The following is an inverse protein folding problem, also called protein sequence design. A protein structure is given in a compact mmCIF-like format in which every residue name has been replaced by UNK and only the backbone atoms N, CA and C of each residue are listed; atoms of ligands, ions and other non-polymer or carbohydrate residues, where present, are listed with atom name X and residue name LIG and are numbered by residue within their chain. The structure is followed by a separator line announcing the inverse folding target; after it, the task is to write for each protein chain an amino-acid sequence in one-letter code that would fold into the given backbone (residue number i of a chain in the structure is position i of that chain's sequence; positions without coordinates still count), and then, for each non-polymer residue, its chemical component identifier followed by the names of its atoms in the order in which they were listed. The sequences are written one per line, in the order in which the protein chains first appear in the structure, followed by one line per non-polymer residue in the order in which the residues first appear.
data_IF_671682492612
#
_entry.id   IF_671682492612
#
_cell.length_a   1.000
_cell.length_b   1.000
_cell.length_c   1.000
_cell.angle_alpha   90.00
_cell.angle_beta   90.00
_cell.angle_gamma   90.00
#
_symmetry.space_group_name_H-M   'P 1'
#
loop_
_entity.id
_entity.type
_entity.pdbx_description
1 polymer ?
#
# COMPACT_ATOMS: atom_id res chain seq x y z
N UNK A 1 6.02 -1.72 -13.45
CA UNK A 1 5.80 -1.18 -12.43
C UNK A 1 5.14 -1.64 -11.09
N UNK A 2 3.89 -2.00 -11.23
CA UNK A 2 3.26 -3.06 -10.33
C UNK A 2 3.65 -4.70 -9.80
N UNK A 3 3.78 -5.02 -11.00
CA UNK A 3 4.43 -6.37 -11.08
C UNK A 3 5.75 -6.52 -10.60
N UNK A 4 6.64 -5.60 -10.79
CA UNK A 4 7.98 -5.70 -10.74
C UNK A 4 8.78 -5.40 -8.91
N UNK A 5 7.45 -4.05 -8.64
CA UNK A 5 7.32 -4.15 -7.14
C UNK A 5 6.65 -5.73 -6.21
N UNK A 6 6.17 -6.06 -7.10
CA UNK A 6 5.52 -7.04 -6.54
C UNK A 6 6.51 -8.06 -6.04
N UNK A 7 7.29 -8.37 -7.47
CA UNK A 7 7.77 -9.80 -7.25
C UNK A 7 9.58 -9.04 -6.04
N UNK A 8 9.22 -7.96 -6.44
CA UNK A 8 10.46 -7.52 -5.00
C UNK A 8 9.93 -7.48 -3.73
N UNK A 9 8.83 -7.43 -3.39
CA UNK A 9 7.95 -7.58 -1.90
C UNK A 9 7.90 -9.08 -1.95
N UNK A 10 8.10 -10.21 -3.05
CA UNK A 10 7.83 -11.34 -2.77
C UNK A 10 9.01 -11.74 -1.88
N UNK A 11 10.13 -11.43 -2.73
CA UNK A 11 11.64 -11.75 -2.44
C UNK A 11 11.90 -11.49 -0.68
N UNK A 12 11.23 -10.01 -0.67
CA UNK A 12 11.72 -9.22 0.51
C UNK A 12 10.92 -10.07 2.06
N UNK A 13 9.41 -10.70 1.83
CA UNK A 13 8.97 -11.90 2.53
C UNK A 13 9.61 -12.83 2.56
N UNK A 14 9.91 -13.50 1.71
CA UNK A 14 10.55 -14.74 1.59
C UNK A 14 11.99 -14.59 2.93
N UNK A 15 13.04 -13.37 2.81
CA UNK A 15 14.31 -13.01 2.81
C UNK A 15 13.99 -12.91 4.51
N UNK A 16 11.98 -12.33 5.22
CA UNK A 16 11.95 -11.77 6.69
C UNK A 16 11.35 -13.12 7.11
N UNK A 17 10.79 -14.32 6.21
CA UNK A 17 9.79 -15.24 6.72
C UNK A 17 11.10 -16.79 7.26
N UNK A 18 10.71 -17.15 8.06
CA UNK A 18 11.27 -18.66 8.19
C UNK A 18 10.42 -19.68 7.75
N UNK A 19 10.66 -20.77 6.72
CA UNK A 19 9.55 -21.78 6.62
C UNK A 19 9.66 -22.81 8.00
N UNK A 20 8.38 -22.68 8.27
CA UNK A 20 7.91 -23.80 9.41
C UNK A 20 7.12 -24.95 9.41
N UNK A 21 7.22 -25.97 10.27
CA UNK A 21 6.44 -27.22 9.74
C UNK A 21 5.33 -26.62 10.73
N UNK A 22 4.31 -26.76 10.35
CA UNK A 22 2.73 -26.73 11.15
C UNK A 22 2.17 -27.85 12.03
N UNK A 23 2.30 -29.04 11.07
CA UNK A 23 2.63 -29.99 11.62
C UNK A 23 3.01 -30.90 12.92
N UNK A 24 4.43 -30.01 13.18
CA UNK A 24 5.56 -30.30 13.91
C UNK A 24 5.68 -28.94 14.89
N UNK A 25 4.83 -27.70 14.52
CA UNK A 25 5.71 -26.67 15.41
C UNK A 25 6.68 -26.39 15.69
N UNK A 26 7.00 -26.40 14.60
CA UNK A 26 8.19 -26.20 14.95
C UNK A 26 9.18 -25.16 13.34
N UNK A 27 10.44 -24.78 13.42
CA UNK A 27 11.29 -24.19 12.81
C UNK A 27 11.80 -25.22 11.24
N UNK A 28 11.60 -24.95 10.19
CA UNK A 28 12.25 -25.76 9.23
C UNK A 28 13.32 -24.98 8.12
N UNK A 29 14.07 -23.90 8.76
CA UNK A 29 15.12 -23.30 8.05
C UNK A 29 15.82 -24.07 6.61
N UNK A 30 15.77 -25.17 6.94
CA UNK A 30 16.26 -26.33 5.72
C UNK A 30 15.58 -26.39 4.61
N UNK A 31 13.81 -25.76 4.51
CA UNK A 31 13.04 -25.91 3.38
C UNK A 31 12.66 -27.71 3.92
N UNK A 32 12.85 -28.40 4.45
CA UNK A 32 12.27 -29.66 5.30
C UNK A 32 12.46 -29.99 6.87
N UNK A 33 11.21 -30.16 7.30
CA UNK A 33 11.16 -30.66 8.88
C UNK A 33 11.60 -31.57 9.00
N UNK A 34 12.94 -31.54 10.09
CA UNK A 34 13.50 -32.26 10.76
C UNK A 34 13.56 -33.65 12.16
N UNK A 35 11.84 -33.23 11.95
CA UNK A 35 10.82 -34.55 12.67
C UNK A 35 10.23 -35.36 11.91
N UNK A 36 9.28 -35.06 10.85
CA UNK A 36 8.12 -35.95 10.16
C UNK A 36 8.85 -35.66 8.70
N UNK A 37 9.85 -35.03 8.17
CA UNK A 37 10.46 -35.29 6.78
C UNK A 37 9.59 -33.79 5.77
N UNK A 38 8.16 -33.66 6.72
CA UNK A 38 7.80 -32.53 5.64
C UNK A 38 7.88 -31.48 4.87
N UNK A 39 8.38 -31.60 3.18
CA UNK A 39 8.66 -30.37 2.46
C UNK A 39 7.46 -29.09 2.20
N UNK A 40 6.03 -29.74 2.79
CA UNK A 40 4.81 -28.83 3.08
C UNK A 40 4.70 -27.61 4.33
N UNK A 41 5.23 -26.45 4.01
CA UNK A 41 6.14 -25.97 5.28
C UNK A 41 4.86 -24.35 5.06
N UNK A 42 4.72 -23.56 6.37
CA UNK A 42 4.00 -22.25 5.82
C UNK A 42 5.34 -21.56 6.33
N UNK A 43 4.99 -20.44 5.86
CA UNK A 43 6.03 -19.40 6.11
C UNK A 43 5.78 -18.26 7.85
N UNK A 44 6.94 -18.17 8.70
CA UNK A 44 6.62 -17.56 9.59
C UNK A 44 7.31 -16.74 9.63
N UNK A 45 6.99 -15.21 10.39
CA UNK A 45 7.42 -14.34 10.92
C UNK A 45 7.14 -14.02 12.18
N UNK A 46 8.67 -14.46 13.05
CA UNK A 46 8.80 -14.57 14.25
C UNK A 46 7.92 -13.38 15.13
N UNK A 47 6.84 -13.54 15.96
CA UNK A 47 6.50 -12.38 17.14
C UNK A 47 4.81 -12.25 16.14
N UNK A 48 4.98 -12.65 14.99
CA UNK A 48 3.59 -12.18 14.23
C UNK A 48 2.32 -13.29 14.08
N UNK A 49 3.01 -14.45 13.34
CA UNK A 49 2.20 -15.43 13.09
C UNK A 49 2.95 -16.38 12.19
N UNK A 50 1.95 -17.26 11.52
CA UNK A 50 2.30 -17.80 10.74
C UNK A 50 1.15 -18.77 9.71
N UNK A 51 1.28 -18.82 8.27
CA UNK A 51 0.19 -18.99 7.42
C UNK A 51 0.76 -19.66 6.32
N UNK A 52 -0.15 -19.88 5.07
CA UNK A 52 0.84 -20.30 3.65
C UNK A 52 1.04 -18.91 3.15
N UNK A 53 1.17 -19.23 2.15
CA UNK A 53 1.63 -17.78 1.08
C UNK A 53 2.17 -16.68 1.97
N UNK A 54 2.58 -15.70 1.06
CA UNK A 54 3.36 -14.54 1.37
C UNK A 54 2.85 -13.45 1.18
N UNK A 55 1.45 -13.51 0.74
CA UNK A 55 0.93 -12.04 0.89
C UNK A 55 0.74 -11.42 2.21
N UNK A 56 -0.03 -12.30 3.43
CA UNK A 56 0.47 -11.40 4.53
C UNK A 56 1.49 -10.91 5.36
N UNK A 57 2.35 -11.22 4.81
CA UNK A 57 3.65 -10.96 5.58
C UNK A 57 4.20 -9.59 4.40
N UNK A 58 3.74 -9.47 3.35
CA UNK A 58 3.56 -8.33 2.77
C UNK A 58 2.77 -6.87 3.26
N UNK A 59 1.63 -7.41 3.37
CA UNK A 59 0.61 -6.95 3.91
C UNK A 59 0.87 -6.01 5.12
N UNK A 60 1.19 -7.14 5.69
CA UNK A 60 1.99 -6.51 6.99
C UNK A 60 3.62 -5.84 7.06
N UNK A 61 3.99 -5.96 6.19
CA UNK A 61 5.43 -4.79 6.21
C UNK A 61 4.72 -3.77 5.65
N UNK A 62 3.73 -3.88 4.59
CA UNK A 62 3.55 -1.90 3.90
C UNK A 62 2.50 -1.80 5.61
N UNK A 63 1.88 -2.36 5.85
CA UNK A 63 1.51 -1.73 7.04
C UNK A 63 2.15 -1.20 8.40
N UNK A 64 2.95 -1.69 8.18
CA UNK A 64 4.00 -1.33 9.58
C UNK A 64 5.30 -0.83 9.25
N UNK A 65 5.58 -0.58 7.95
CA UNK A 65 7.11 0.33 7.63
C UNK A 65 6.38 1.59 6.49
N UNK A 66 5.33 1.81 6.43
CA UNK A 66 5.13 2.74 4.68
C UNK A 66 3.23 3.13 5.71
N UNK A 67 3.28 4.41 5.47
CA UNK A 67 1.87 5.48 5.85
C UNK A 67 1.48 5.05 3.85
N UNK A 68 -0.03 4.58 4.52
CA UNK A 68 -1.03 4.37 3.13
C UNK A 68 -0.87 5.84 2.74
N UNK A 69 -1.48 5.93 1.59
CA UNK A 69 -1.72 7.75 0.51
C UNK A 69 -3.19 7.76 1.39
N UNK A 70 -3.51 9.45 1.81
CA UNK A 70 -4.46 10.36 2.25
C UNK A 70 -4.97 10.25 0.95
N UNK A 71 -5.88 9.66 -0.06
CA UNK A 71 -6.37 10.13 -1.04
C UNK A 71 -7.18 12.00 -0.94
N UNK A 72 -7.74 11.81 0.22
CA UNK A 72 -8.43 12.83 0.11
C UNK A 72 -7.80 14.37 0.14
N UNK A 73 -6.20 14.15 1.20
CA UNK A 73 -5.63 15.44 0.82
C UNK A 73 -4.68 15.65 -0.48
N UNK A 74 -4.20 14.22 -1.18
CA UNK A 74 -3.89 14.15 -2.04
C UNK A 74 -4.41 14.57 -3.64
N UNK A 75 -5.45 14.41 -3.32
CA UNK A 75 -6.50 15.24 -4.34
C UNK A 75 -7.07 16.79 -4.04
N UNK A 76 -6.91 17.07 -2.82
CA UNK A 76 -7.03 18.20 -2.64
C UNK A 76 -6.06 19.31 -3.22
N UNK A 77 -4.71 18.99 -2.80
CA UNK A 77 -3.28 19.10 -3.65
C UNK A 77 -3.36 19.52 -4.67
N UNK A 78 -3.86 18.27 -5.63
CA UNK A 78 -3.96 18.70 -6.74
C UNK A 78 -4.87 19.34 -7.47
N UNK A 79 -5.97 19.53 -6.91
CA UNK A 79 -6.79 20.70 -7.05
C UNK A 79 -6.37 22.23 -6.96
N UNK A 80 -5.02 22.20 -5.72
CA UNK A 80 -4.44 23.25 -5.41
C UNK A 80 -3.62 23.62 -5.94
N UNK A 81 -3.11 22.81 -6.83
CA UNK A 81 -2.25 23.47 -7.98
C UNK A 81 -2.42 24.01 -9.33
N UNK A 82 -3.93 23.33 -9.41
CA UNK A 82 -4.56 23.86 -10.69
C UNK A 82 -5.42 25.50 -10.72
N UNK A 83 -5.72 25.33 -9.42
CA UNK A 83 -6.52 26.21 -9.39
C UNK A 83 -6.36 27.61 -8.16
N UNK A 84 -6.40 28.72 -7.94
CA UNK A 84 -6.35 29.82 -7.29
C UNK A 84 -6.80 29.27 -5.26
N UNK A 85 -5.84 29.48 -5.04
CA UNK A 85 -6.12 29.37 -3.78
C UNK A 85 -7.25 30.10 -2.76
N UNK A 86 -7.45 31.50 -3.07
CA UNK A 86 -8.49 31.92 -2.80
C UNK A 86 -9.81 32.46 -3.93
N UNK A 87 -10.82 32.06 -3.92
CA UNK A 87 -12.56 31.97 -5.01
C UNK A 87 -12.81 33.50 -4.56
N UNK A 88 -13.32 34.64 -5.07
CA UNK A 88 -14.31 35.65 -4.59
C UNK A 88 -15.33 35.81 -5.06
N UNK A 89 -16.48 35.49 -4.20
CA UNK A 89 -18.28 35.68 -4.75
C UNK A 89 -18.50 37.01 -4.34
N UNK A 90 -19.07 38.21 -5.49
CA UNK A 90 -19.21 39.10 -4.90
C UNK A 90 -18.19 40.21 -4.21
N UNK A 91 -18.33 40.89 -3.01
CA UNK A 91 -17.27 41.27 -2.03
C UNK A 91 -16.81 40.31 -0.95
N UNK A 92 -17.28 38.57 -0.74
CA UNK A 92 -16.64 38.13 -0.48
C UNK A 92 -15.31 37.11 -0.73
N UNK A 93 -14.48 36.71 0.35
CA UNK A 93 -13.61 35.61 -0.29
C UNK A 93 -13.72 34.42 0.60
N UNK A 94 -13.09 33.33 -0.41
CA UNK A 94 -13.10 31.96 0.02
C UNK A 94 -12.24 31.13 -0.66
N UNK A 95 -11.64 29.95 0.45
CA UNK A 95 -10.73 29.13 0.31
C UNK A 95 -11.55 28.65 -1.16
N UNK A 96 -10.54 27.91 -2.09
CA UNK A 96 -11.65 27.62 -3.16
C UNK A 96 -12.44 26.23 -3.19
N UNK A 97 -10.98 24.94 -2.71
CA UNK A 97 -11.19 23.84 -2.49
C UNK A 97 -12.31 24.02 -1.59
N UNK A 98 -12.20 24.46 -0.04
CA UNK A 98 -13.67 24.31 0.89
C UNK A 98 -14.83 24.92 0.09
N UNK A 99 -14.90 25.94 -0.74
CA UNK A 99 -16.05 26.41 -1.38
C UNK A 99 -16.72 25.60 -2.47
N UNK A 100 -15.36 24.17 -3.18
CA UNK A 100 -16.23 23.43 -4.16
C UNK A 100 -16.83 22.27 -3.30
N UNK A 101 -15.92 22.04 -2.39
CA UNK A 101 -17.09 20.66 -1.54
C UNK A 101 -17.73 21.55 -0.83
N UNK A 102 -18.43 22.81 -0.41
CA UNK A 102 -19.49 23.48 -0.07
C UNK A 102 -20.57 23.20 -0.70
N UNK A 103 -20.32 23.59 -2.09
CA UNK A 103 -20.98 23.61 -3.24
C UNK A 103 -22.14 22.69 -3.41
N UNK A 104 -20.95 21.42 -4.03
CA UNK A 104 -21.50 20.50 -4.67
C UNK A 104 -20.32 19.05 -4.15
N UNK A 105 -21.00 18.57 -3.19
CA UNK A 105 -20.29 16.97 -2.13
C UNK A 105 -20.33 15.99 -3.41
N UNK A 106 -21.36 16.16 -3.95
CA UNK A 106 -21.08 14.68 -4.82
C UNK A 106 -20.65 14.81 -6.29
N UNK A 107 -20.49 15.77 -6.65
CA UNK A 107 -19.26 16.51 -8.00
C UNK A 107 -17.52 16.59 -7.37
N UNK A 108 -17.78 16.61 -6.15
CA UNK A 108 -16.25 16.89 -5.33
C UNK A 108 -15.84 15.14 -5.25
N UNK A 109 -16.88 14.07 -4.79
CA UNK A 109 -16.56 13.02 -4.06
C UNK A 109 -16.27 12.03 -5.72
N UNK A 110 -16.89 12.19 -6.96
CA UNK A 110 -16.59 11.97 -8.20
C UNK A 110 -15.52 12.13 -8.78
N UNK A 111 -14.80 13.71 -8.76
CA UNK A 111 -14.04 13.79 -9.56
C UNK A 111 -12.92 13.36 -8.47
N UNK A 112 -13.24 13.13 -7.15
CA UNK A 112 -11.69 12.37 -6.55
C UNK A 112 -12.06 10.85 -6.89
N UNK A 113 -12.91 9.83 -7.13
CA UNK A 113 -13.00 8.49 -7.34
C UNK A 113 -12.18 8.58 -8.91
N UNK A 114 -12.86 9.02 -9.56
CA UNK A 114 -12.07 9.53 -10.79
C UNK A 114 -10.58 9.55 -11.07
N UNK A 115 -9.79 10.65 -10.01
CA UNK A 115 -9.10 11.17 -10.23
C UNK A 115 -8.05 9.74 -9.23
N UNK A 116 -8.32 9.19 -8.40
CA UNK A 116 -7.72 8.29 -7.84
C UNK A 116 -7.46 6.73 -8.64
N UNK A 117 -8.74 6.58 -9.92
CA UNK A 117 -8.85 5.71 -10.77
C UNK A 117 -7.39 6.08 -11.98
N UNK A 118 -7.16 7.02 -11.96
CA UNK A 118 -6.03 7.71 -12.60
C UNK A 118 -4.58 7.69 -12.64
N UNK A 119 -5.05 7.90 -11.20
CA UNK A 119 -3.50 7.51 -10.36
C UNK A 119 -2.61 6.67 -10.51
N UNK A 120 -3.84 5.53 -10.17
CA UNK A 120 -3.63 4.15 -10.08
C UNK A 120 -3.52 3.24 -11.57
N UNK A 121 -4.26 3.71 -12.48
CA UNK A 121 -3.77 3.36 -13.35
C UNK A 121 -2.59 3.90 -14.57
N UNK A 122 -2.15 5.29 -14.21
CA UNK A 122 -0.57 5.59 -14.22
C UNK A 122 0.29 5.22 -13.78
N UNK A 123 0.02 4.31 -12.47
CA UNK A 123 0.99 3.14 -11.41
C UNK A 123 1.54 4.66 -10.51
N UNK A 124 1.27 5.56 -10.17
CA UNK A 124 1.70 6.62 -8.83
C UNK A 124 0.81 5.92 -7.70
N UNK A 125 0.13 5.90 -7.56
CA UNK A 125 -0.43 4.79 -6.68
C UNK A 125 -0.76 3.84 -6.89
N UNK A 126 -0.23 3.14 -6.20
CA UNK A 126 -0.71 1.01 -6.35
C UNK A 126 -1.32 0.92 -5.15
N UNK A 127 -2.10 -0.47 -5.04
CA UNK A 127 -2.60 -1.09 -3.78
C UNK A 127 -2.55 -2.58 -4.35
N UNK A 128 -2.33 -3.14 -3.08
CA UNK A 128 -2.17 -4.52 -2.93
C UNK A 128 -3.57 -5.29 -2.45
N UNK A 129 -4.16 -4.83 -2.10
CA UNK A 129 -5.43 -5.44 -1.68
C UNK A 129 -7.05 -5.22 -1.86
N UNK A 130 -6.90 -4.72 -3.14
CA UNK A 130 -7.87 -4.42 -4.50
C UNK A 130 -8.73 -3.14 -3.86
N UNK A 131 -7.66 -2.12 -4.20
CA UNK A 131 -8.06 -0.71 -3.28
C UNK A 131 -8.55 -0.20 -2.03
N UNK A 132 -8.22 -1.47 -1.33
CA UNK A 132 -8.82 -0.81 0.19
C UNK A 132 -7.68 0.34 0.50
N UNK A 133 -6.66 0.02 0.30
CA UNK A 133 -5.18 0.82 0.95
C UNK A 133 -4.58 1.29 -0.43
N UNK A 134 -3.97 2.26 -0.69
CA UNK A 134 -2.94 2.68 -1.73
C UNK A 134 -1.90 3.24 -1.11
N UNK A 135 -0.71 2.80 -2.34
CA UNK A 135 0.67 3.51 -1.39
C UNK A 135 1.33 4.05 -2.92
N UNK A 136 2.31 5.45 -2.51
CA UNK A 136 3.04 6.20 -3.54
C UNK A 136 3.64 5.23 -3.75
N UNK A 137 3.96 4.86 -5.38
CA UNK A 137 4.86 4.16 -6.03
C UNK A 137 6.28 4.36 -5.81
N UNK A 138 6.54 6.03 -5.77
CA UNK A 138 7.93 6.38 -4.84
C UNK A 138 8.39 5.78 -3.45
N UNK A 139 7.43 5.67 -3.01
CA UNK A 139 8.19 5.41 -1.39
C UNK A 139 8.07 3.83 -1.41
N UNK A 140 6.95 3.39 -2.05
CA UNK A 140 7.61 1.54 -2.64
C UNK A 140 8.74 1.38 -2.86
N UNK A 141 8.95 2.42 -4.20
CA UNK A 141 10.52 2.22 -4.74
C UNK A 141 11.14 1.94 -3.66
N UNK A 142 11.57 3.03 -3.14
CA UNK A 142 12.92 3.77 -1.81
C UNK A 142 12.95 2.43 -0.92
N UNK A 143 11.78 2.39 -0.44
CA UNK A 143 11.59 1.25 0.56
C UNK A 143 12.15 -0.31 0.32
N UNK A 144 11.75 -0.83 -0.92
CA UNK A 144 12.40 -1.71 -1.36
C UNK A 144 14.10 -1.63 -1.68
N UNK A 145 14.38 -0.82 -2.30
CA UNK A 145 15.60 -0.49 -2.77
C UNK A 145 16.51 -0.56 -1.55
N UNK A 146 15.91 0.15 -0.55
CA UNK A 146 16.68 0.42 0.96
C UNK A 146 16.91 -1.17 1.28
N UNK A 147 16.16 -1.94 1.42
CA UNK A 147 16.16 -3.54 1.94
C UNK A 147 16.66 -4.52 0.88
N UNK A 148 17.26 -4.38 -0.37
CA UNK A 148 18.33 -4.81 -0.93
C UNK A 148 19.87 -4.06 -0.88
N UNK A 149 19.75 -3.23 -0.28
CA UNK A 149 21.44 -2.38 0.49
C UNK A 149 21.91 -3.20 1.60
#
# INVERSE_FOLDING_TARGET
MKIEIQDKLNKLALKKSIPFCYGCYQDAPTGRCNICGSDDLMNRLPGVGCEYGQEWIISHILETELSPVDIEEAFEESIRQIYPEETKVGWMTFDTVTLMKSQDPVSWNIAKSEWESQEEEDGTIISFDNGATYYWYSDLEKFVDDQEA
#
